data_IF_719584972919
#
_entry.id   IF_719584972919
#
_cell.length_a   1.000
_cell.length_b   1.000
_cell.length_c   1.000
_cell.angle_alpha   90.00
_cell.angle_beta   90.00
_cell.angle_gamma   90.00
#
_symmetry.space_group_name_H-M   'P 1'
#
loop_
_entity.id
_entity.type
_entity.pdbx_description
1 polymer ?
#
# COMPACT_ATOMS: atom_id res chain seq x y z
N UNK A 1 16.10 -52.02 -41.50
CA UNK A 1 15.14 -52.22 -40.90
C UNK A 1 14.17 -51.11 -40.59
N UNK A 2 13.14 -50.91 -41.37
CA UNK A 2 12.32 -49.85 -40.89
C UNK A 2 11.29 -49.92 -39.79
N UNK A 3 11.35 -49.31 -38.97
CA UNK A 3 10.38 -49.10 -38.05
C UNK A 3 9.33 -48.10 -38.34
N UNK A 4 8.41 -48.61 -38.19
CA UNK A 4 6.34 -48.78 -38.46
C UNK A 4 6.44 -47.30 -38.00
N UNK A 5 5.75 -46.22 -39.21
CA UNK A 5 4.71 -45.04 -38.70
C UNK A 5 4.51 -45.27 -37.82
N UNK A 6 3.53 -46.30 -37.52
CA UNK A 6 2.66 -45.79 -36.23
C UNK A 6 3.89 -45.89 -34.80
N UNK A 7 4.51 -46.72 -34.88
CA UNK A 7 5.05 -46.56 -33.49
C UNK A 7 6.64 -45.25 -33.72
N UNK A 8 6.52 -44.59 -34.92
CA UNK A 8 7.38 -43.19 -34.39
C UNK A 8 6.16 -42.28 -33.92
N UNK A 9 4.87 -42.33 -33.88
CA UNK A 9 3.98 -41.11 -33.59
C UNK A 9 3.71 -41.58 -32.23
N UNK A 10 3.74 -42.78 -31.52
CA UNK A 10 3.29 -42.83 -30.08
C UNK A 10 4.48 -42.43 -29.35
N UNK A 11 6.28 -42.54 -29.82
CA UNK A 11 7.12 -41.71 -29.46
C UNK A 11 7.37 -40.58 -29.07
N UNK A 12 7.04 -39.63 -30.30
CA UNK A 12 6.64 -38.18 -29.97
C UNK A 12 6.11 -37.62 -28.74
N UNK A 13 4.62 -38.60 -28.75
CA UNK A 13 3.35 -37.61 -27.97
C UNK A 13 3.89 -38.28 -26.15
N UNK A 14 4.85 -39.32 -25.97
CA UNK A 14 5.37 -39.62 -24.79
C UNK A 14 6.35 -38.66 -24.82
N UNK A 15 7.31 -38.62 -25.65
CA UNK A 15 8.20 -37.11 -24.87
C UNK A 15 7.91 -35.81 -25.45
N UNK A 16 6.25 -35.64 -25.76
CA UNK A 16 5.63 -34.50 -25.16
C UNK A 16 5.12 -34.32 -24.03
N UNK A 17 4.48 -35.44 -23.65
CA UNK A 17 3.97 -35.65 -22.41
C UNK A 17 4.28 -36.05 -20.74
N UNK A 18 6.53 -36.07 -21.20
CA UNK A 18 6.95 -35.86 -20.09
C UNK A 18 7.75 -34.87 -20.24
N UNK A 19 7.78 -33.60 -20.45
CA UNK A 19 8.14 -32.31 -20.80
C UNK A 19 7.43 -31.16 -19.86
N UNK A 20 5.84 -32.07 -19.90
CA UNK A 20 4.67 -31.48 -18.61
C UNK A 20 4.45 -31.56 -17.41
N UNK A 21 5.04 -32.16 -16.72
CA UNK A 21 5.80 -32.59 -15.44
C UNK A 21 6.71 -32.82 -14.28
N UNK A 22 7.09 -31.45 -14.25
CA UNK A 22 8.63 -31.36 -14.30
C UNK A 22 9.24 -30.06 -13.59
N UNK A 23 7.82 -29.28 -12.53
CA UNK A 23 8.53 -27.82 -12.20
C UNK A 23 9.40 -28.16 -10.60
N UNK A 24 10.30 -28.61 -10.33
CA UNK A 24 11.41 -28.28 -9.79
C UNK A 24 12.41 -27.47 -10.15
N UNK A 25 12.77 -25.97 -9.38
CA UNK A 25 13.51 -25.22 -9.32
C UNK A 25 13.27 -24.34 -8.39
N UNK A 26 13.79 -24.00 -7.70
CA UNK A 26 15.52 -23.66 -7.36
C UNK A 26 16.03 -22.44 -7.59
N UNK A 27 16.33 -21.49 -6.83
CA UNK A 27 16.39 -19.73 -6.96
C UNK A 27 17.92 -19.57 -7.24
N UNK A 28 18.07 -18.38 -7.61
CA UNK A 28 18.94 -17.64 -7.41
C UNK A 28 19.64 -17.28 -8.71
N UNK A 29 19.29 -15.71 -9.29
CA UNK A 29 20.21 -14.70 -9.23
C UNK A 29 21.00 -14.69 -10.15
N UNK A 30 21.94 -13.08 -10.68
CA UNK A 30 21.42 -11.78 -10.42
C UNK A 30 21.33 -11.28 -11.98
N UNK A 31 20.06 -9.97 -12.34
CA UNK A 31 20.73 -9.11 -13.42
C UNK A 31 19.85 -8.23 -12.85
N UNK A 32 20.45 -6.87 -12.52
CA UNK A 32 20.38 -5.62 -12.43
C UNK A 32 19.33 -4.80 -13.49
N UNK A 33 18.22 -4.61 -12.99
CA UNK A 33 17.03 -3.80 -13.91
C UNK A 33 16.02 -3.64 -13.56
N UNK A 34 15.34 -2.46 -13.50
CA UNK A 34 14.38 -1.72 -13.15
C UNK A 34 13.22 -2.27 -13.80
N UNK A 35 12.76 -3.53 -13.39
CA UNK A 35 11.44 -3.85 -13.95
C UNK A 35 10.35 -4.00 -13.50
N UNK A 36 9.27 -3.07 -14.67
CA UNK A 36 7.91 -3.25 -14.62
C UNK A 36 6.99 -4.44 -14.46
N UNK A 37 6.43 -4.75 -13.71
CA UNK A 37 5.65 -5.77 -13.68
C UNK A 37 4.12 -5.64 -14.10
N UNK A 38 3.74 -6.37 -15.30
CA UNK A 38 2.38 -5.71 -15.72
C UNK A 38 1.47 -6.94 -15.27
N UNK A 39 0.68 -6.77 -14.40
CA UNK A 39 -0.49 -7.82 -14.08
C UNK A 39 -1.62 -6.15 -14.00
N UNK A 40 -2.30 -6.32 -15.36
CA UNK A 40 -3.74 -5.55 -16.08
C UNK A 40 -4.73 -6.50 -14.93
N UNK A 41 -5.27 -5.92 -13.79
CA UNK A 41 -6.21 -7.48 -13.53
C UNK A 41 -7.36 -6.15 -13.54
N UNK A 42 -8.65 -6.34 -14.62
CA UNK A 42 -9.48 -5.69 -14.30
C UNK A 42 -10.61 -5.95 -13.72
N UNK A 43 -10.83 -5.13 -12.38
CA UNK A 43 -11.90 -5.71 -11.56
C UNK A 43 -12.92 -5.01 -11.73
N UNK A 44 -13.96 -5.07 -12.02
CA UNK A 44 -15.31 -3.92 -11.83
C UNK A 44 -15.78 -4.56 -11.09
N UNK A 45 -16.34 -3.44 -10.19
CA UNK A 45 -17.25 -3.03 -9.00
C UNK A 45 -18.89 -3.25 -9.51
N UNK A 46 -19.56 -4.33 -8.95
CA UNK A 46 -20.46 -4.46 -8.90
C UNK A 46 -21.56 -4.12 -10.64
N UNK A 47 -21.42 -3.34 -11.17
CA UNK A 47 -22.18 -3.54 -12.74
C UNK A 47 -22.50 -4.48 -13.79
N UNK A 48 -23.05 -4.98 -14.32
CA UNK A 48 -22.78 -6.41 -15.04
C UNK A 48 -22.21 -5.76 -16.93
N UNK A 49 -21.32 -5.07 -16.64
CA UNK A 49 -20.66 -5.00 -18.15
C UNK A 49 -19.03 -4.76 -18.53
N UNK A 50 -18.17 -5.96 -18.92
CA UNK A 50 -17.62 -5.67 -19.85
C UNK A 50 -17.02 -4.47 -20.08
N UNK A 51 -15.57 -3.95 -19.62
CA UNK A 51 -14.92 -2.70 -20.29
C UNK A 51 -13.91 -3.15 -20.76
N UNK A 52 -13.35 -3.19 -21.81
CA UNK A 52 -12.00 -3.65 -22.17
C UNK A 52 -11.35 -2.82 -22.27
N UNK A 53 -9.98 -3.03 -21.91
CA UNK A 53 -8.54 -2.04 -21.98
C UNK A 53 -7.77 -2.51 -22.65
N UNK A 54 -7.74 -1.99 -24.03
CA UNK A 54 -6.94 -2.62 -24.96
C UNK A 54 -5.69 -1.85 -24.85
N UNK A 55 -4.38 -2.68 -23.97
CA UNK A 55 -3.14 -1.75 -24.18
C UNK A 55 -2.75 -1.95 -25.69
N UNK A 56 -1.78 -1.48 -26.58
CA UNK A 56 -1.07 -1.46 -28.03
C UNK A 56 0.36 -1.89 -27.42
N UNK A 57 1.09 -2.69 -27.55
CA UNK A 57 2.32 -2.86 -27.24
C UNK A 57 3.08 -2.40 -28.65
N UNK A 58 4.06 -1.40 -28.55
CA UNK A 58 4.95 -1.07 -29.19
C UNK A 58 4.75 0.71 -29.26
N UNK A 59 4.11 1.45 -28.69
CA UNK A 59 4.29 2.81 -28.78
C UNK A 59 4.55 3.66 -27.15
N UNK A 60 4.85 2.77 -26.55
CA UNK A 60 5.92 3.29 -25.17
C UNK A 60 5.69 2.86 -23.93
N UNK A 61 4.53 1.96 -23.74
CA UNK A 61 4.41 1.31 -22.02
C UNK A 61 3.60 -0.01 -22.39
N UNK A 62 4.52 -1.07 -23.11
CA UNK A 62 4.25 -2.53 -22.56
C UNK A 62 4.74 -3.95 -23.61
N UNK A 63 6.26 -3.21 -23.50
CA UNK A 63 6.80 -4.46 -23.45
C UNK A 63 7.22 -4.90 -21.71
N UNK A 64 7.13 -6.05 -21.06
CA UNK A 64 7.55 -6.71 -19.76
C UNK A 64 8.83 -5.75 -19.96
N UNK A 65 9.91 -5.32 -18.52
CA UNK A 65 10.99 -4.38 -18.64
C UNK A 65 11.27 -3.62 -19.26
N UNK A 66 10.68 -2.50 -19.25
CA UNK A 66 11.14 -1.39 -19.48
C UNK A 66 11.85 -0.66 -18.63
N UNK A 67 12.74 0.04 -18.88
CA UNK A 67 13.24 0.99 -18.44
C UNK A 67 12.81 2.33 -18.00
N UNK A 68 12.89 2.82 -17.12
CA UNK A 68 12.33 4.49 -17.01
C UNK A 68 13.76 5.12 -15.98
N UNK A 69 13.93 6.08 -17.03
CA UNK A 69 15.41 7.10 -16.82
C UNK A 69 14.40 8.11 -15.66
N UNK A 70 15.32 7.60 -14.12
CA UNK A 70 15.01 8.89 -13.60
C UNK A 70 15.45 10.04 -13.50
N UNK A 71 14.48 11.13 -13.22
CA UNK A 71 14.44 12.61 -13.72
C UNK A 71 13.73 12.65 -14.72
N UNK A 72 13.64 12.03 -15.32
CA UNK A 72 13.20 11.91 -17.44
C UNK A 72 11.46 11.64 -17.79
N UNK A 73 11.03 12.61 -18.17
CA UNK A 73 9.79 12.06 -18.64
C UNK A 73 9.34 11.21 -19.68
N UNK A 74 9.17 10.31 -19.45
CA UNK A 74 8.32 8.98 -20.08
C UNK A 74 7.17 9.10 -20.44
N UNK A 75 6.97 9.37 -21.64
CA UNK A 75 5.74 9.40 -22.53
C UNK A 75 5.27 7.89 -22.95
N UNK A 76 3.90 7.61 -22.62
CA UNK A 76 2.86 6.86 -22.87
C UNK A 76 1.59 6.99 -23.40
N UNK A 77 1.18 5.88 -24.15
CA UNK A 77 -0.69 5.93 -24.94
C UNK A 77 -1.34 4.63 -24.48
N UNK A 78 -2.26 5.02 -23.68
CA UNK A 78 -3.18 4.35 -23.00
C UNK A 78 -4.50 4.36 -24.70
N UNK A 79 -5.02 3.05 -24.13
CA UNK A 79 -6.30 3.14 -25.79
C UNK A 79 -7.34 2.31 -24.86
N UNK A 80 -8.30 3.09 -24.51
CA UNK A 80 -9.53 2.72 -24.76
C UNK A 80 -10.35 2.13 -25.81
N UNK A 81 -11.37 1.12 -25.74
CA UNK A 81 -13.04 0.94 -26.66
C UNK A 81 -13.41 0.63 -25.85
N UNK A 82 -14.63 0.96 -26.52
CA UNK A 82 -16.30 1.10 -26.13
C UNK A 82 -16.70 0.18 -27.10
N UNK A 83 -16.30 -1.55 -26.65
CA UNK A 83 -17.15 -2.24 -27.20
C UNK A 83 -18.59 -1.90 -27.46
N UNK A 84 -19.40 -1.80 -26.79
CA UNK A 84 -20.60 -1.47 -27.10
C UNK A 84 -21.26 -2.28 -28.31
N UNK A 85 -22.13 -3.17 -28.13
CA UNK A 85 -22.97 -3.31 -29.19
C UNK A 85 -24.26 -2.46 -30.04
N UNK A 86 -24.45 -1.58 -28.84
CA UNK A 86 -25.13 -0.50 -29.24
C UNK A 86 -24.37 0.46 -29.91
N UNK A 87 -24.73 1.43 -31.20
CA UNK A 87 -24.24 2.37 -31.80
C UNK A 87 -24.83 3.49 -31.09
N UNK A 88 -25.30 3.94 -30.18
CA UNK A 88 -25.76 4.92 -29.44
C UNK A 88 -25.44 4.98 -27.95
N UNK A 89 -24.72 4.21 -27.48
CA UNK A 89 -24.64 4.27 -25.73
C UNK A 89 -23.37 4.44 -25.44
N UNK A 90 -22.42 5.41 -25.93
CA UNK A 90 -21.21 6.43 -25.23
C UNK A 90 -21.14 5.73 -23.88
N UNK A 91 -19.85 5.52 -23.56
CA UNK A 91 -19.45 5.73 -22.06
C UNK A 91 -19.36 6.97 -21.76
N UNK A 92 -19.62 7.81 -20.76
CA UNK A 92 -19.74 9.10 -20.35
C UNK A 92 -19.00 9.20 -19.32
N UNK A 93 -18.82 10.04 -18.68
CA UNK A 93 -17.60 10.22 -17.37
C UNK A 93 -16.33 9.04 -16.98
N UNK A 94 -15.69 8.94 -17.96
CA UNK A 94 -15.02 7.86 -17.44
C UNK A 94 -13.55 8.36 -17.38
N UNK A 95 -12.94 8.14 -15.93
CA UNK A 95 -11.48 8.38 -15.91
C UNK A 95 -10.61 7.15 -15.89
N UNK A 96 -9.32 7.41 -15.86
CA UNK A 96 -8.26 6.59 -15.88
C UNK A 96 -7.84 6.54 -14.54
N UNK A 97 -7.63 5.67 -13.77
CA UNK A 97 -6.92 5.19 -12.47
C UNK A 97 -5.42 4.91 -12.63
N UNK A 98 -4.46 5.52 -12.41
CA UNK A 98 -3.07 5.21 -13.10
C UNK A 98 -2.43 4.85 -11.15
N UNK A 99 -2.19 3.47 -10.96
CA UNK A 99 -1.91 3.13 -9.44
C UNK A 99 -0.12 2.70 -9.81
N UNK A 100 0.39 3.30 -8.85
CA UNK A 100 2.12 3.01 -8.98
C UNK A 100 2.33 2.68 -7.66
N UNK A 101 2.42 1.20 -7.82
CA UNK A 101 2.76 0.39 -6.05
C UNK A 101 4.09 0.45 -5.33
N UNK A 102 4.43 0.44 -4.14
CA UNK A 102 5.94 1.16 -3.90
C UNK A 102 6.88 2.07 -4.43
N UNK A 103 6.14 3.11 -4.66
CA UNK A 103 7.03 4.49 -4.95
C UNK A 103 6.01 5.57 -3.66
N UNK A 104 6.99 6.22 -3.35
CA UNK A 104 6.39 7.89 -2.48
C UNK A 104 6.14 9.03 -3.61
N UNK A 105 4.70 9.28 -3.51
CA UNK A 105 3.86 10.13 -3.97
C UNK A 105 5.02 11.17 -4.24
N UNK A 106 6.03 12.35 -3.33
CA UNK A 106 6.51 13.04 -3.52
C UNK A 106 7.79 13.03 -4.51
N UNK A 107 7.93 11.22 -5.22
CA UNK A 107 9.23 11.15 -6.33
C UNK A 107 8.28 10.90 -7.35
N UNK A 108 7.05 11.63 -7.44
CA UNK A 108 6.45 11.23 -9.26
C UNK A 108 5.85 12.51 -9.28
N UNK A 109 6.13 12.68 -10.68
CA UNK A 109 5.21 13.50 -11.36
C UNK A 109 3.76 13.01 -12.35
N UNK A 110 2.93 13.29 -12.86
CA UNK A 110 2.58 13.07 -13.83
C UNK A 110 1.80 13.84 -14.37
N UNK A 111 1.61 13.47 -16.02
CA UNK A 111 0.98 14.38 -16.56
C UNK A 111 0.26 13.44 -17.91
N UNK A 112 -1.03 14.45 -18.40
CA UNK A 112 -2.01 13.69 -19.33
C UNK A 112 -1.84 14.77 -20.75
N UNK A 113 -2.24 14.36 -21.69
CA UNK A 113 -2.56 15.30 -22.95
C UNK A 113 -3.35 15.60 -22.80
N UNK A 114 -4.13 17.04 -23.27
CA UNK A 114 -5.68 17.47 -23.60
C UNK A 114 -5.25 18.36 -24.54
N UNK A 115 -5.91 18.59 -25.22
CA UNK A 115 -5.80 19.57 -26.66
C UNK A 115 -4.08 20.05 -27.47
N UNK A 116 -3.48 19.03 -27.25
CA UNK A 116 -2.22 19.42 -27.75
C UNK A 116 -1.26 19.69 -26.72
N UNK A 117 -1.36 20.08 -25.51
CA UNK A 117 -0.90 20.74 -24.14
C UNK A 117 -1.09 19.55 -23.03
N UNK A 118 0.40 19.49 -22.68
CA UNK A 118 0.14 18.23 -21.12
C UNK A 118 -0.16 19.24 -19.93
N UNK A 119 -0.82 18.50 -19.71
CA UNK A 119 -1.10 19.10 -17.81
C UNK A 119 -0.83 18.07 -16.73
N UNK A 120 -0.63 19.02 -15.87
CA UNK A 120 -0.39 18.09 -14.14
C UNK A 120 -1.68 17.69 -13.97
N UNK A 121 -1.09 16.45 -13.40
CA UNK A 121 -2.06 15.92 -12.62
C UNK A 121 -1.71 15.30 -11.45
N UNK A 122 -2.94 15.61 -10.27
CA UNK A 122 -2.18 15.45 -8.76
C UNK A 122 -2.64 14.06 -8.43
N UNK A 123 -1.10 13.83 -7.95
CA UNK A 123 -0.68 12.36 -7.47
C UNK A 123 -0.60 12.12 -5.99
N UNK A 124 -1.56 11.16 -5.48
CA UNK A 124 -1.76 11.06 -3.92
C UNK A 124 -1.12 9.55 -3.68
N UNK A 125 -0.99 9.72 -2.11
CA UNK A 125 -0.65 8.48 -1.85
C UNK A 125 -1.75 7.68 -1.58
N UNK A 126 -1.80 6.32 -2.51
CA UNK A 126 -2.27 5.21 -2.45
C UNK A 126 -3.12 4.94 -1.49
N UNK A 127 -2.85 4.99 0.16
CA UNK A 127 -3.20 4.62 1.54
C UNK A 127 -4.38 5.54 1.78
N UNK A 128 -4.63 6.10 1.32
CA UNK A 128 -5.49 7.67 0.86
C UNK A 128 -7.05 6.52 0.37
N UNK A 129 -6.38 5.66 -0.40
CA UNK A 129 -7.92 5.12 -1.45
C UNK A 129 -7.74 3.59 -0.92
N UNK A 130 -6.65 2.77 -0.78
CA UNK A 130 -6.97 1.70 -0.60
C UNK A 130 -5.79 1.35 0.37
N UNK A 131 -6.34 1.03 1.21
CA UNK A 131 -5.83 0.77 2.86
C UNK A 131 -4.66 -0.04 3.10
N UNK A 132 -3.32 -0.32 3.28
CA UNK A 132 -2.37 -0.93 3.27
C UNK A 132 -1.80 -1.48 2.33
N UNK A 133 -2.27 -0.23 1.10
CA UNK A 133 -1.04 -0.47 -0.35
C UNK A 133 -0.40 0.96 -0.15
N UNK A 134 1.32 0.70 -0.39
CA UNK A 134 2.01 1.48 -0.58
C UNK A 134 1.97 1.85 -1.99
N UNK A 135 1.89 3.59 -2.13
CA UNK A 135 2.37 3.96 -3.71
C UNK A 135 1.27 5.16 -4.07
N UNK A 136 1.68 5.53 -5.17
CA UNK A 136 1.12 6.81 -5.53
C UNK A 136 -0.22 6.36 -6.36
N UNK A 137 -1.00 7.02 -6.31
CA UNK A 137 -2.24 7.47 -7.43
C UNK A 137 -2.84 8.34 -8.24
N UNK A 138 -2.80 8.71 -8.97
CA UNK A 138 -3.54 9.80 -10.19
C UNK A 138 -4.61 8.98 -10.83
N UNK A 139 -6.13 10.23 -11.14
CA UNK A 139 -6.60 10.31 -11.81
C UNK A 139 -6.75 11.06 -13.18
N UNK A 140 -6.38 10.24 -14.21
CA UNK A 140 -6.20 10.99 -15.69
C UNK A 140 -7.89 11.76 -16.53
N UNK A 141 -7.78 12.32 -16.88
CA UNK A 141 -8.89 13.09 -17.60
C UNK A 141 -9.13 14.36 -17.03
N UNK A 142 -10.42 15.04 -18.32
CA UNK A 142 -11.33 16.22 -17.64
C UNK A 142 -11.81 15.78 -16.24
N UNK A 143 -12.02 17.09 -15.44
CA UNK A 143 -12.94 16.92 -14.80
C UNK A 143 -14.21 16.62 -15.03
N UNK A 144 -15.02 16.16 -16.13
CA UNK A 144 -16.26 15.61 -16.65
C UNK A 144 -15.64 14.10 -16.88
N UNK A 145 -14.27 14.03 -17.04
CA UNK A 145 -13.93 12.50 -17.50
C UNK A 145 -14.31 12.60 -18.69
N UNK A 146 -13.94 11.36 -19.48
CA UNK A 146 -13.91 11.23 -20.98
C UNK A 146 -15.41 10.56 -21.66
N UNK A 147 -15.77 10.77 -22.32
CA UNK A 147 -16.51 10.32 -23.42
C UNK A 147 -16.12 9.55 -24.51
N UNK A 148 -16.66 8.21 -24.68
CA UNK A 148 -16.00 7.37 -25.46
C UNK A 148 -17.29 6.59 -26.07
N UNK A 149 -17.68 7.27 -27.36
CA UNK A 149 -18.11 6.86 -28.13
C UNK A 149 -18.07 5.40 -28.81
N UNK A 150 -19.42 4.67 -28.85
CA UNK A 150 -19.73 3.47 -29.11
C UNK A 150 -19.08 2.91 -30.40
N UNK A 151 -18.04 1.79 -30.34
CA UNK A 151 -17.50 1.37 -31.04
C UNK A 151 -15.82 2.11 -32.06
N UNK A 152 -15.65 3.40 -31.47
CA UNK A 152 -14.27 3.83 -31.30
C UNK A 152 -13.16 3.68 -30.46
N UNK A 153 -12.30 3.70 -30.73
CA UNK A 153 -10.99 3.91 -29.78
C UNK A 153 -10.19 5.42 -29.40
N UNK A 154 -10.29 5.50 -28.37
CA UNK A 154 -9.88 6.87 -27.66
C UNK A 154 -8.42 6.39 -27.12
N UNK A 155 -7.50 7.36 -27.95
CA UNK A 155 -5.85 7.29 -27.50
C UNK A 155 -6.25 8.67 -26.32
N UNK A 156 -5.64 7.85 -25.41
CA UNK A 156 -5.01 9.00 -23.92
C UNK A 156 -3.43 8.99 -23.95
N UNK A 157 -2.62 10.10 -24.28
CA UNK A 157 -1.79 10.06 -23.75
C UNK A 157 -1.33 10.99 -22.85
N UNK A 158 -0.25 10.04 -21.87
CA UNK A 158 0.25 10.22 -20.70
C UNK A 158 2.03 9.93 -20.41
N UNK A 159 2.24 10.89 -19.52
CA UNK A 159 3.96 11.05 -19.19
C UNK A 159 4.00 10.86 -17.90
N UNK A 160 4.63 10.06 -17.18
CA UNK A 160 5.59 10.15 -15.74
C UNK A 160 6.76 10.62 -15.81
N UNK A 161 7.18 11.08 -14.88
CA UNK A 161 8.55 11.29 -14.04
C UNK A 161 8.95 10.99 -12.79
N UNK A 162 9.82 10.05 -12.95
CA UNK A 162 10.14 9.52 -11.39
C UNK A 162 11.15 10.11 -11.15
N UNK A 163 12.02 10.81 -9.88
CA UNK A 163 12.84 11.58 -9.31
C UNK A 163 14.00 10.35 -9.01
N UNK A 164 13.66 8.62 -8.82
CA UNK A 164 14.60 8.33 -8.05
C UNK A 164 14.69 6.87 -8.69
N UNK A 165 15.54 5.89 -8.61
CA UNK A 165 15.36 4.72 -8.70
C UNK A 165 14.85 4.31 -7.78
N UNK A 166 14.16 3.31 -8.61
CA UNK A 166 12.96 2.01 -7.77
C UNK A 166 13.06 0.98 -8.63
N UNK A 167 13.26 -0.31 -7.83
CA UNK A 167 13.30 -1.73 -8.04
C UNK A 167 12.04 -2.49 -7.86
N UNK A 168 11.42 -2.94 -9.32
CA UNK A 168 10.54 -4.03 -8.89
C UNK A 168 9.18 -2.67 -9.21
N UNK A 169 8.85 -1.65 -9.24
CA UNK A 169 7.43 -0.91 -10.12
C UNK A 169 6.15 -1.48 -10.38
N UNK A 170 5.76 -1.51 -10.04
CA UNK A 170 3.98 -2.48 -10.91
C UNK A 170 3.22 -1.07 -10.70
N UNK A 171 2.76 -1.05 -11.91
CA UNK A 171 1.74 0.00 -12.43
C UNK A 171 0.36 -0.77 -12.89
N UNK A 172 -0.66 -0.25 -12.02
CA UNK A 172 -2.01 -0.93 -12.88
C UNK A 172 -2.92 0.41 -13.23
N UNK A 173 -3.28 0.25 -14.52
CA UNK A 173 -4.68 1.08 -14.99
C UNK A 173 -5.46 0.56 -14.94
N UNK A 174 -6.76 1.44 -14.43
CA UNK A 174 -8.24 1.18 -14.37
C UNK A 174 -9.13 1.93 -14.82
N UNK A 175 -10.00 1.64 -15.76
CA UNK A 175 -11.25 2.76 -16.15
C UNK A 175 -12.07 2.50 -15.13
N UNK A 176 -12.53 4.08 -14.62
CA UNK A 176 -13.90 4.26 -13.72
C UNK A 176 -14.91 4.98 -14.15
N UNK A 177 -15.98 4.96 -13.63
CA UNK A 177 -16.89 5.55 -14.14
C UNK A 177 -17.21 6.82 -12.65
N UNK A 178 -17.17 8.47 -13.16
CA UNK A 178 -17.29 9.10 -12.05
C UNK A 178 -18.83 9.05 -11.44
N UNK A 179 -20.00 8.73 -11.95
CA UNK A 179 -21.29 8.42 -12.04
C UNK A 179 -20.92 7.42 -10.06
N UNK A 180 -19.85 6.25 -10.53
CA UNK A 180 -20.18 6.07 -8.98
C UNK A 180 -19.77 6.61 -7.83
N UNK A 181 -21.16 6.58 -6.79
CA UNK A 181 -21.00 6.99 -5.28
C UNK A 181 -20.10 5.75 -5.00
N UNK A 182 -18.80 5.00 -5.59
CA UNK A 182 -18.25 4.43 -5.10
C UNK A 182 -17.21 5.58 -4.55
N UNK A 183 -16.58 5.28 -3.17
CA UNK A 183 -15.68 6.03 -2.97
C UNK A 183 -14.74 6.50 -3.95
N UNK A 184 -14.28 7.96 -4.25
CA UNK A 184 -13.05 8.48 -4.41
C UNK A 184 -13.04 8.83 -6.37
N UNK A 185 -13.92 9.94 -6.57
CA UNK A 185 -13.23 10.72 -7.48
C UNK A 185 -12.16 12.18 -6.61
N UNK A 186 -10.71 11.70 -7.11
CA UNK A 186 -10.06 13.05 -6.39
C UNK A 186 -10.33 14.07 -6.83
N UNK A 187 -10.59 14.45 -8.08
CA UNK A 187 -11.20 15.88 -9.21
C UNK A 187 -12.23 16.52 -9.11
N UNK A 188 -13.48 15.92 -8.29
CA UNK A 188 -14.88 16.84 -7.98
C UNK A 188 -14.93 16.58 -6.45
N UNK A 189 -14.70 17.64 -5.88
CA UNK A 189 -14.85 18.11 -4.47
C UNK A 189 -14.56 17.49 -3.31
N UNK A 190 -13.56 17.87 -2.99
CA UNK A 190 -12.87 17.70 -1.47
C UNK A 190 -12.83 16.46 -0.32
N UNK A 191 -13.43 15.30 -1.34
CA UNK A 191 -13.25 14.33 -0.54
C UNK A 191 -11.82 13.75 0.17
N UNK A 192 -10.79 14.05 -0.10
CA UNK A 192 -9.53 14.14 0.32
C UNK A 192 -9.03 15.41 0.79
N UNK A 193 -9.43 16.54 0.54
CA UNK A 193 -8.89 18.36 1.10
C UNK A 193 -9.24 17.57 2.92
N UNK A 194 -10.44 16.75 3.18
CA UNK A 194 -10.62 16.84 4.45
C UNK A 194 -10.06 15.54 5.09
N UNK A 195 -9.04 14.64 4.35
CA UNK A 195 -8.72 13.67 4.95
C UNK A 195 -7.02 14.09 4.84
N UNK A 196 -6.36 14.03 6.23
CA UNK A 196 -5.07 13.67 6.05
C UNK A 196 -4.24 12.67 6.66
N UNK A 197 -3.19 12.29 5.82
CA UNK A 197 -2.08 10.73 6.12
C UNK A 197 -0.64 11.96 7.02
N UNK A 198 -0.69 11.08 8.10
CA UNK A 198 0.23 11.52 8.71
C UNK A 198 1.44 10.02 8.81
N UNK A 199 2.39 9.98 8.28
CA UNK A 199 3.32 9.58 8.26
C UNK A 199 4.25 9.52 10.16
N UNK A 200 4.69 8.07 10.67
CA UNK A 200 5.31 8.21 11.82
C UNK A 200 6.72 9.18 11.40
N UNK A 201 6.76 10.52 12.43
CA UNK A 201 8.30 11.01 12.44
C UNK A 201 9.15 10.45 13.18
N UNK A 202 9.23 9.55 14.19
CA UNK A 202 9.54 8.73 15.02
C UNK A 202 9.10 7.11 15.25
N UNK A 203 9.64 6.38 14.96
CA UNK A 203 9.66 4.93 15.76
C UNK A 203 10.47 4.28 15.86
N UNK A 204 10.16 3.37 17.39
CA UNK A 204 10.93 2.10 18.02
C UNK A 204 10.44 1.24 18.40
N UNK A 205 11.08 0.45 18.84
CA UNK A 205 10.61 -0.46 19.91
C UNK A 205 11.60 -0.49 21.54
N UNK A 206 11.11 -0.77 22.47
CA UNK A 206 11.91 -0.57 23.53
C UNK A 206 11.89 -1.82 24.33
N UNK A 207 12.76 -2.85 24.59
CA UNK A 207 12.80 -4.20 25.10
C UNK A 207 13.61 -4.64 26.58
N UNK A 208 13.00 -5.05 27.55
CA UNK A 208 13.67 -5.26 28.22
C UNK A 208 15.18 -6.71 28.93
N UNK A 209 15.11 -6.78 27.70
CA UNK A 209 16.16 -7.56 27.32
C UNK A 209 17.58 -6.46 27.33
N UNK A 210 17.09 -5.79 26.39
CA UNK A 210 18.18 -4.53 26.20
C UNK A 210 17.93 -2.84 26.88
N UNK A 211 17.44 -2.79 27.99
CA UNK A 211 16.87 -1.91 28.61
C UNK A 211 17.84 -0.31 28.32
N UNK A 212 18.78 -0.25 27.40
CA UNK A 212 19.30 0.69 27.40
C UNK A 212 19.42 0.98 25.59
N UNK A 213 18.81 0.15 24.79
CA UNK A 213 19.21 0.27 23.76
C UNK A 213 17.70 0.80 22.90
N UNK A 214 18.09 1.82 21.80
CA UNK A 214 16.86 1.99 21.26
C UNK A 214 17.35 1.67 19.55
N UNK A 215 16.13 1.18 19.30
CA UNK A 215 15.49 0.31 18.01
C UNK A 215 15.02 0.91 16.72
N UNK A 216 15.05 2.52 16.72
CA UNK A 216 14.62 3.46 15.60
C UNK A 216 14.75 3.52 14.41
N UNK A 217 15.31 1.97 13.85
CA UNK A 217 16.19 2.38 12.77
C UNK A 217 16.19 0.65 12.21
N UNK A 218 15.14 0.05 12.82
CA UNK A 218 14.78 -1.75 12.64
C UNK A 218 13.61 -1.83 11.11
N UNK A 219 13.89 -2.78 10.40
CA UNK A 219 12.61 -2.73 9.09
C UNK A 219 11.57 -2.73 10.45
N UNK A 220 11.60 -3.35 11.60
CA UNK A 220 10.44 -3.79 12.26
C UNK A 220 10.54 -3.33 13.47
N UNK A 221 9.13 -3.27 14.19
CA UNK A 221 9.19 -3.05 15.73
C UNK A 221 8.62 -4.09 16.34
N UNK A 222 8.77 -4.19 17.28
CA UNK A 222 8.65 -5.65 17.97
C UNK A 222 7.61 -5.09 19.43
N UNK A 223 6.39 -6.33 19.09
CA UNK A 223 6.17 -6.40 20.58
C UNK A 223 6.22 -7.70 21.25
N UNK A 224 6.54 -7.43 22.55
CA UNK A 224 6.78 -8.55 23.24
C UNK A 224 6.18 -8.83 24.98
N UNK A 225 6.11 -10.19 25.30
CA UNK A 225 5.34 -10.32 26.07
C UNK A 225 6.64 -12.07 27.18
N UNK A 226 6.41 -11.84 28.36
CA UNK A 226 7.03 -13.04 29.11
C UNK A 226 8.10 -12.48 29.88
N UNK A 227 8.55 -13.77 30.91
CA UNK A 227 9.48 -13.37 31.79
C UNK A 227 10.41 -13.02 31.85
N UNK A 228 10.44 -11.15 32.18
CA UNK A 228 12.14 -10.97 31.62
C UNK A 228 12.34 -9.97 30.27
N UNK A 229 11.09 -10.29 29.29
CA UNK A 229 11.00 -10.60 28.32
C UNK A 229 10.18 -9.26 27.16
N UNK A 230 9.68 -8.49 28.36
CA UNK A 230 8.69 -7.72 27.45
C UNK A 230 9.17 -6.34 26.37
N UNK A 231 8.46 -6.65 25.61
CA UNK A 231 8.69 -4.87 25.17
C UNK A 231 7.40 -4.33 24.30
N UNK A 232 7.68 -2.78 24.14
CA UNK A 232 6.65 -1.87 23.82
C UNK A 232 7.03 -1.07 22.35
N UNK A 233 6.39 -1.19 21.92
CA UNK A 233 6.50 -0.14 20.37
C UNK A 233 6.16 1.26 20.88
N UNK A 234 6.74 2.27 20.28
CA UNK A 234 6.52 3.68 20.40
C UNK A 234 6.29 3.94 18.42
N UNK A 235 5.27 5.10 18.54
CA UNK A 235 5.30 5.82 16.99
C UNK A 235 5.06 7.18 17.82
N UNK A 236 5.93 8.07 17.02
CA UNK A 236 5.40 9.92 17.04
C UNK A 236 5.20 9.95 15.76
N UNK A 237 4.11 11.22 15.57
CA UNK A 237 3.41 11.92 14.70
C UNK A 237 3.39 13.27 15.15
N UNK A 238 3.75 13.87 14.09
CA UNK A 238 3.39 15.29 14.05
C UNK A 238 2.02 15.68 14.31
N UNK A 239 1.93 16.58 15.61
CA UNK A 239 0.48 16.75 15.31
C UNK A 239 -0.04 18.04 15.16
N UNK A 240 0.98 19.10 14.39
CA UNK A 240 0.54 20.23 13.83
C UNK A 240 0.13 19.97 12.41
N UNK A 241 0.29 18.71 11.70
CA UNK A 241 -0.84 18.14 10.93
C UNK A 241 -2.27 17.86 10.76
N UNK A 242 -2.26 17.94 12.28
CA UNK A 242 -3.78 16.91 12.82
C UNK A 242 -4.84 17.91 12.73
N UNK A 243 -5.51 18.44 11.72
CA UNK A 243 -6.88 19.70 11.87
C UNK A 243 -7.54 19.11 13.03
N UNK A 244 -7.92 20.62 13.12
CA UNK A 244 -8.59 21.42 14.79
C UNK A 244 -9.44 20.58 15.34
N UNK A 245 -10.58 20.14 13.78
CA UNK A 245 -11.48 19.62 13.45
C UNK A 245 -11.59 17.88 13.28
N UNK A 246 -11.82 16.66 14.25
CA UNK A 246 -11.35 15.92 13.97
C UNK A 246 -12.81 14.66 13.40
N UNK A 247 -13.13 14.48 12.55
CA UNK A 247 -14.23 13.23 12.45
C UNK A 247 -14.20 12.17 12.92
N UNK A 248 -13.05 11.61 12.39
CA UNK A 248 -12.63 10.21 12.34
C UNK A 248 -10.79 10.57 12.60
N UNK A 249 -10.16 9.51 13.39
CA UNK A 249 -9.04 9.09 13.22
C UNK A 249 -8.53 7.75 13.19
N UNK A 250 -8.14 7.32 12.30
CA UNK A 250 -7.50 5.67 12.04
C UNK A 250 -6.32 5.16 12.20
N UNK A 251 -5.48 4.79 13.57
CA UNK A 251 -3.88 4.29 13.27
C UNK A 251 -4.02 3.31 12.62
N UNK A 252 -3.43 2.95 11.38
CA UNK A 252 -3.16 1.39 10.71
C UNK A 252 -1.35 1.28 11.15
N UNK A 253 -1.43 -0.16 11.32
CA UNK A 253 -0.31 -0.76 11.64
C UNK A 253 0.05 -2.19 10.86
N UNK A 254 1.15 -2.56 10.02
CA UNK A 254 0.51 -4.25 9.63
C UNK A 254 1.74 -4.61 10.61
N UNK A 255 1.14 -6.04 10.50
CA UNK A 255 1.91 -7.07 11.10
C UNK A 255 2.71 -7.76 10.34
N UNK A 256 3.61 -7.97 11.03
CA UNK A 256 4.70 -9.03 10.17
C UNK A 256 5.16 -10.74 11.19
N UNK A 257 5.27 -11.68 10.24
CA UNK A 257 5.36 -12.48 11.13
C UNK A 257 6.74 -13.39 10.15
N UNK A 258 7.89 -13.07 11.10
CA UNK A 258 9.16 -14.06 10.85
C UNK A 258 8.80 -15.47 11.11
N UNK A 259 9.01 -16.30 10.27
CA UNK A 259 9.06 -17.75 10.22
C UNK A 259 9.04 -18.72 11.59
N UNK A 260 9.14 -17.93 12.78
CA UNK A 260 9.42 -18.57 13.92
C UNK A 260 8.35 -19.04 15.11
N UNK A 261 7.10 -18.35 14.88
CA UNK A 261 6.16 -17.97 15.96
C UNK A 261 4.79 -18.10 15.76
N UNK A 262 4.68 -19.57 15.32
CA UNK A 262 3.40 -20.33 15.29
C UNK A 262 1.79 -20.07 15.88
N UNK A 263 2.10 -19.69 17.16
CA UNK A 263 1.59 -20.24 18.72
C UNK A 263 0.22 -18.58 18.32
N UNK A 264 0.71 -17.50 18.48
CA UNK A 264 -0.08 -16.44 17.95
C UNK A 264 -1.09 -16.11 16.98
N UNK A 265 -0.73 -17.10 15.89
CA UNK A 265 -1.38 -17.11 14.48
C UNK A 265 -2.92 -17.21 14.69
N UNK A 266 -2.90 -18.90 15.69
CA UNK A 266 -4.20 -19.42 15.46
C UNK A 266 -4.37 -19.22 16.93
N UNK A 267 -4.12 -18.61 17.97
CA UNK A 267 -4.51 -18.06 19.37
C UNK A 267 -5.34 -16.80 19.67
N UNK A 268 -4.59 -15.98 18.48
CA UNK A 268 -4.91 -14.24 18.86
C UNK A 268 -4.53 -14.13 20.39
N UNK A 269 -4.50 -12.39 20.29
CA UNK A 269 -4.20 -11.83 21.42
C UNK A 269 -4.53 -10.23 21.63
N UNK A 270 -3.97 -9.74 23.09
CA UNK A 270 -5.05 -8.41 22.55
C UNK A 270 -3.81 -7.30 22.79
N UNK A 271 -3.56 -5.95 22.06
CA UNK A 271 -3.28 -4.98 22.10
C UNK A 271 -3.84 -3.75 23.17
N UNK A 272 -2.85 -3.13 23.61
CA UNK A 272 -3.67 -2.36 23.88
C UNK A 272 -2.41 -1.14 23.51
N UNK A 273 -3.35 0.05 23.35
CA UNK A 273 -2.59 1.33 22.47
C UNK A 273 -2.63 2.54 23.62
N UNK A 274 -1.69 3.04 23.69
CA UNK A 274 -2.27 3.99 24.97
C UNK A 274 -1.56 5.78 24.59
N UNK A 275 -1.87 6.80 25.32
CA UNK A 275 -1.34 8.16 24.69
C UNK A 275 -0.28 8.58 25.96
N UNK A 276 0.98 8.70 25.57
CA UNK A 276 1.95 9.62 26.15
C UNK A 276 1.97 11.22 26.52
N UNK A 277 1.86 11.62 27.51
CA UNK A 277 1.69 13.05 27.71
C UNK A 277 2.78 13.61 27.37
N UNK A 278 3.90 13.15 27.47
CA UNK A 278 5.73 13.39 27.93
C UNK A 278 5.79 13.49 26.62
N UNK A 279 6.55 14.23 26.62
CA UNK A 279 7.83 14.93 24.86
C UNK A 279 8.79 14.15 25.46
N UNK A 280 8.85 12.99 24.43
CA UNK A 280 9.79 11.70 24.50
C UNK A 280 11.17 12.17 23.67
N UNK A 281 12.44 12.50 24.06
CA UNK A 281 13.20 13.15 23.06
C UNK A 281 14.07 11.20 23.04
N UNK A 282 14.10 10.79 21.30
CA UNK A 282 15.42 9.94 20.82
C UNK A 282 15.89 9.33 21.84
N UNK A 283 16.98 9.57 22.37
CA UNK A 283 17.81 9.56 23.87
C UNK A 283 16.89 9.26 24.96
N UNK A 284 15.94 9.29 25.00
CA UNK A 284 14.75 8.65 26.65
C UNK A 284 13.88 7.68 25.85
N UNK A 285 13.84 7.10 24.64
CA UNK A 285 13.37 5.91 24.49
C UNK A 285 14.06 4.67 24.93
N UNK A 286 13.77 4.31 25.71
CA UNK A 286 14.56 3.17 26.32
C UNK A 286 13.66 2.48 27.34
N UNK A 287 14.14 1.50 27.97
CA UNK A 287 13.06 0.21 28.64
C UNK A 287 13.09 0.96 29.99
N UNK A 288 13.95 1.53 30.60
CA UNK A 288 14.09 1.55 31.80
C UNK A 288 13.32 2.98 32.28
N UNK A 289 13.20 3.63 30.87
CA UNK A 289 12.17 5.53 31.23
C UNK A 289 10.99 4.89 30.83
N UNK A 290 10.51 3.97 29.73
CA UNK A 290 9.67 3.97 29.17
C UNK A 290 8.45 3.11 30.22
N UNK A 291 8.97 1.75 30.90
CA UNK A 291 8.78 0.77 31.55
C UNK A 291 7.78 1.63 33.07
N UNK A 292 8.75 2.92 33.25
CA UNK A 292 8.45 3.84 34.12
C UNK A 292 6.67 5.00 34.58
N UNK A 293 6.65 4.96 32.98
CA UNK A 293 5.23 5.68 32.81
C UNK A 293 4.32 5.40 33.22
N UNK A 294 3.17 5.70 33.88
CA UNK A 294 1.98 5.75 34.18
C UNK A 294 1.37 6.04 33.37
N UNK A 295 0.40 4.63 32.52
CA UNK A 295 0.14 4.05 31.61
C UNK A 295 -1.70 4.26 32.03
N UNK A 296 -2.15 5.30 32.19
CA UNK A 296 -3.63 5.93 32.34
C UNK A 296 -4.33 5.91 31.25
N UNK A 297 -3.82 6.90 30.39
CA UNK A 297 -4.40 7.07 29.40
C UNK A 297 -4.71 6.03 27.90
N UNK A 298 -5.12 4.43 28.08
CA UNK A 298 -5.65 3.56 27.31
C UNK A 298 -6.38 4.25 26.44
N UNK A 299 -6.08 4.20 25.00
CA UNK A 299 -7.29 4.90 24.01
C UNK A 299 -8.00 4.12 23.42
N UNK A 300 -7.37 2.73 23.02
CA UNK A 300 -7.86 1.48 21.97
C UNK A 300 -7.39 0.27 22.87
N UNK A 301 -8.33 -0.50 22.96
CA UNK A 301 -7.99 -2.33 22.82
C UNK A 301 -8.09 -3.32 21.79
N UNK A 302 -7.61 -3.58 21.36
CA UNK A 302 -7.82 -4.67 19.78
C UNK A 302 -7.11 -6.31 20.12
N UNK A 303 -8.30 -6.97 19.73
CA UNK A 303 -7.84 -8.35 19.42
C UNK A 303 -7.41 -8.77 18.08
N UNK A 304 -5.70 -8.97 18.20
CA UNK A 304 -4.90 -9.59 16.84
C UNK A 304 -5.08 -10.88 16.64
N UNK A 305 -5.11 -11.26 15.77
CA UNK A 305 -5.40 -12.71 15.29
C UNK A 305 -5.15 -12.52 13.23
N UNK A 306 -4.15 -14.20 13.23
CA UNK A 306 -3.69 -14.14 11.74
C UNK A 306 -2.53 -13.78 11.72
N UNK A 307 -2.18 -13.51 10.47
CA UNK A 307 -0.87 -13.59 9.51
C UNK A 307 -0.84 -12.24 8.67
N UNK A 308 0.01 -11.27 8.52
CA UNK A 308 0.24 -10.39 7.52
C UNK A 308 -1.26 -9.82 7.49
N UNK A 309 -1.55 -9.09 8.45
CA UNK A 309 -2.52 -8.30 8.56
C UNK A 309 -2.11 -7.14 8.93
N UNK A 310 -3.13 -5.99 7.84
CA UNK A 310 -3.32 -4.72 8.83
C UNK A 310 -4.59 -4.36 9.46
N UNK A 311 -3.68 -4.07 10.59
CA UNK A 311 -4.87 -3.70 11.83
C UNK A 311 -5.16 -2.45 11.91
N UNK A 312 -6.20 -1.83 13.01
CA UNK A 312 -6.92 -0.63 12.52
C UNK A 312 -7.13 -0.59 14.27
N UNK A 313 -6.79 0.65 14.53
CA UNK A 313 -6.98 1.28 15.75
C UNK A 313 -7.53 2.75 15.93
N UNK A 314 -9.21 2.63 16.24
CA UNK A 314 -9.65 3.48 16.12
C UNK A 314 -9.40 4.87 17.03
N UNK A 315 -8.71 5.44 16.77
CA UNK A 315 -8.08 6.95 17.69
C UNK A 315 -8.94 8.32 17.61
N UNK A 316 -9.93 8.07 17.16
CA UNK A 316 -11.04 9.57 16.82
C UNK A 316 -11.73 10.45 17.80
N UNK A 317 -11.84 9.46 18.95
CA UNK A 317 -12.61 9.57 20.26
C UNK A 317 -11.49 10.54 20.86
N UNK A 318 -10.37 10.30 20.85
CA UNK A 318 -9.24 10.60 21.72
C UNK A 318 -8.71 12.07 21.32
N UNK A 319 -8.36 11.96 19.70
CA UNK A 319 -8.31 13.44 18.97
C UNK A 319 -9.38 14.23 19.55
N UNK A 320 -10.85 14.20 18.91
CA UNK A 320 -11.50 15.09 19.57
C UNK A 320 -11.52 15.66 20.53
N UNK A 321 -11.44 15.06 22.02
CA UNK A 321 -11.39 15.38 23.11
C UNK A 321 -10.04 15.68 23.68
N UNK A 322 -8.81 15.93 22.75
CA UNK A 322 -7.37 15.84 23.71
C UNK A 322 -6.68 17.25 23.36
N UNK A 323 -6.45 18.24 24.14
CA UNK A 323 -5.29 19.27 23.22
C UNK A 323 -4.36 18.45 23.62
N UNK A 324 -4.00 18.59 22.08
CA UNK A 324 -2.47 18.08 21.82
C UNK A 324 -1.57 18.78 21.05
N UNK A 325 -0.48 19.06 22.18
CA UNK A 325 0.38 20.09 21.56
C UNK A 325 1.33 19.54 21.08
N UNK A 326 1.78 19.87 19.94
CA UNK A 326 3.30 20.02 18.73
C UNK A 326 3.10 18.49 18.33
N UNK A 327 3.07 17.23 19.58
CA UNK A 327 3.47 15.77 18.83
C UNK A 327 2.31 15.11 19.50
N UNK A 328 1.85 13.85 19.03
CA UNK A 328 1.24 12.36 18.95
C UNK A 328 1.83 11.21 19.34
N UNK A 329 2.42 11.45 20.46
CA UNK A 329 3.35 10.07 21.10
C UNK A 329 2.36 8.80 21.78
N UNK A 330 2.45 7.82 20.64
CA UNK A 330 1.43 6.50 20.94
C UNK A 330 2.53 5.28 21.43
N UNK A 331 2.20 4.41 22.27
CA UNK A 331 2.31 3.04 22.99
C UNK A 331 1.73 2.10 23.01
N UNK A 332 2.15 0.80 21.92
CA UNK A 332 1.65 -0.18 21.92
C UNK A 332 2.14 -1.24 23.06
N UNK A 333 1.31 -2.14 23.90
CA UNK A 333 1.81 -3.20 24.92
C UNK A 333 0.67 -4.10 24.58
N UNK A 334 1.31 -5.21 25.34
CA UNK A 334 -0.18 -6.70 24.85
C UNK A 334 -0.58 -6.47 26.38
N UNK A 335 -2.06 -6.46 26.54
CA UNK A 335 -2.82 -6.52 27.61
C UNK A 335 -2.49 -7.23 28.66
N UNK A 336 -2.34 -8.60 28.39
CA UNK A 336 -1.75 -9.91 29.17
C UNK A 336 0.03 -9.58 29.81
N UNK A 337 0.21 -10.05 31.06
CA UNK A 337 1.65 -9.23 31.87
C UNK A 337 2.18 -10.02 31.89
N UNK A 338 1.77 -11.56 31.82
CA UNK A 338 2.47 -12.73 31.80
C UNK A 338 1.66 -13.95 31.10
N UNK A 339 2.56 -14.69 30.05
CA UNK A 339 2.01 -15.59 29.08
C UNK A 339 3.00 -16.43 29.82
N UNK A 340 2.47 -17.93 29.74
CA UNK A 340 3.54 -18.64 30.22
C UNK A 340 4.63 -18.99 29.42
N UNK A 341 4.26 -18.86 28.26
CA UNK A 341 5.34 -18.54 27.08
C UNK A 341 5.61 -17.47 26.62
N UNK A 342 6.98 -16.99 25.93
CA UNK A 342 7.21 -15.64 25.10
C UNK A 342 6.02 -16.03 24.17
N UNK A 343 5.46 -14.80 24.11
CA UNK A 343 4.87 -13.87 23.08
C UNK A 343 5.35 -13.12 22.34
N UNK A 344 5.87 -12.94 20.74
CA UNK A 344 6.23 -11.93 20.32
C UNK A 344 5.65 -11.66 18.81
N UNK A 345 5.31 -10.19 18.90
CA UNK A 345 4.80 -10.08 17.17
C UNK A 345 5.62 -8.77 17.00
N UNK A 346 5.72 -8.54 15.73
CA UNK A 346 6.28 -7.75 14.61
C UNK A 346 5.39 -6.98 13.87
N UNK A 347 6.12 -5.31 13.92
CA UNK A 347 5.06 -4.82 12.59
C UNK A 347 6.04 -4.27 12.04
N UNK A 348 5.68 -3.46 10.96
CA UNK A 348 6.59 -3.03 10.23
C UNK A 348 7.14 -1.82 11.04
N UNK A 349 8.23 -0.92 10.48
CA UNK A 349 8.64 0.50 11.30
C UNK A 349 8.18 0.99 9.77
N UNK A 350 8.52 2.50 10.12
CA UNK A 350 8.93 3.52 9.42
C UNK A 350 9.75 3.37 8.11
N UNK A 351 10.94 2.44 8.05
CA UNK A 351 12.14 1.32 7.37
C UNK A 351 11.53 0.60 6.89
N UNK A 352 10.74 0.00 6.88
CA UNK A 352 9.55 -1.28 6.54
C UNK A 352 8.72 -0.81 5.55
N UNK A 353 8.44 -1.98 4.28
CA UNK A 353 7.62 -1.42 3.05
C UNK A 353 6.26 -1.10 4.01
N UNK A 354 5.29 -1.79 4.39
CA UNK A 354 4.19 -1.39 5.62
C UNK A 354 4.46 -0.51 6.12
N UNK A 355 4.65 0.71 6.41
CA UNK A 355 5.02 1.76 7.57
C UNK A 355 3.97 1.90 8.13
N UNK A 356 3.55 2.06 9.62
CA UNK A 356 2.79 2.60 10.26
C UNK A 356 1.82 4.03 9.93
N UNK A 357 0.88 4.14 9.84
CA UNK A 357 0.07 5.61 9.38
C UNK A 357 -1.18 5.89 10.25
N UNK A 358 -1.11 7.07 10.55
CA UNK A 358 -2.31 7.62 10.57
C UNK A 358 -3.29 8.62 9.64
N UNK A 359 -4.55 8.00 9.63
CA UNK A 359 -5.59 9.20 8.55
C UNK A 359 -6.56 9.85 9.98
N UNK A 360 -6.43 10.96 9.54
CA UNK A 360 -7.20 11.59 10.58
C UNK A 360 -8.46 12.24 9.40
N UNK A 361 -9.45 12.61 9.41
CA UNK A 361 -10.73 13.52 8.45
C UNK A 361 -11.34 14.44 9.35
N UNK A 362 -11.48 15.37 8.92
CA UNK A 362 -12.27 16.36 9.46
C UNK A 362 -13.84 16.41 8.98
#
# INVERSE_FOLDING_TARGET
MLLDTKTKNILIVAIISSVLVGTASGAQYFSVSNVLSDEINVVMDNSRKLMSLSYVPGEGLGGENKEIEAGKWNEFQISLKNDSPSVTNSWKNILIRTKLYNINPDNIEIEHKQDETWENVPVYDMRLIKKGETGAVADLGPADGWEIEPQKKKKLDLRVKIEKVFENLEVEFQAITSDSKLEIYIGKENSFESKVLLNPTLDTFVCQESPSTNHSNEEFLELSTGNNADSYVLLEFDADEIPSKVKKAELYIYQYWGSGFSELRDSGTTIQVFHIAKELRKRDLTWGKISSLNLENLLVEENILGNNVLYRFSMGEYLRNSEIENRLVILLRFSGTSFEEKRRIRFYSQEGKNSPYLIVSD
#
